data_IF_676108125996
#
_entry.id   IF_676108125996
#
_cell.length_a   1.000
_cell.length_b   1.000
_cell.length_c   1.000
_cell.angle_alpha   90.00
_cell.angle_beta   90.00
_cell.angle_gamma   90.00
#
_symmetry.space_group_name_H-M   'P 1'
#
loop_
_entity.id
_entity.type
_entity.pdbx_description
1 polymer ?
#
# COMPACT_ATOMS: atom_id res chain seq x y z
N UNK A 1 7.90 -22.68 -4.16
CA UNK A 1 6.51 -22.14 -4.48
C UNK A 1 6.26 -21.31 -5.36
N UNK A 2 5.73 -21.06 -6.26
CA UNK A 2 6.17 -19.86 -7.18
C UNK A 2 4.81 -18.90 -6.54
N UNK A 3 5.60 -17.52 -6.52
CA UNK A 3 4.20 -16.54 -6.02
C UNK A 3 3.56 -15.71 -7.14
N UNK A 4 2.81 -14.77 -6.75
CA UNK A 4 2.56 -13.81 -7.84
C UNK A 4 3.47 -12.40 -7.97
N UNK A 5 4.65 -12.75 -7.28
CA UNK A 5 5.62 -11.65 -7.76
C UNK A 5 6.50 -12.55 -9.28
N UNK A 6 6.63 -13.75 -9.00
CA UNK A 6 7.21 -14.66 -10.09
C UNK A 6 6.57 -14.38 -11.07
N UNK A 7 5.05 -14.61 -11.23
CA UNK A 7 4.21 -14.18 -12.48
C UNK A 7 4.62 -12.81 -12.52
N UNK A 8 4.27 -12.03 -11.73
CA UNK A 8 4.38 -10.84 -12.62
C UNK A 8 5.65 -10.48 -13.21
N UNK A 9 6.98 -10.81 -12.70
CA UNK A 9 8.25 -11.19 -13.26
C UNK A 9 8.49 -11.67 -14.47
N UNK A 10 7.76 -12.91 -14.97
CA UNK A 10 6.91 -13.34 -16.03
C UNK A 10 6.87 -12.81 -17.30
N UNK A 11 5.73 -12.10 -16.73
CA UNK A 11 4.93 -11.09 -17.14
C UNK A 11 5.46 -9.66 -18.45
N UNK A 12 6.26 -9.08 -17.50
CA UNK A 12 7.18 -8.24 -17.32
C UNK A 12 8.80 -9.09 -18.08
N UNK A 13 9.26 -9.93 -18.18
CA UNK A 13 9.96 -10.68 -19.21
C UNK A 13 9.42 -10.57 -20.30
N UNK A 14 8.19 -11.07 -20.28
CA UNK A 14 7.34 -11.09 -21.85
C UNK A 14 7.43 -9.95 -22.54
N UNK A 15 6.77 -9.08 -21.63
CA UNK A 15 6.54 -7.48 -22.37
C UNK A 15 8.15 -6.84 -23.17
N UNK A 16 9.43 -7.58 -22.21
CA UNK A 16 10.30 -6.83 -22.93
C UNK A 16 11.04 -7.69 -23.88
N UNK A 17 10.45 -9.21 -24.11
CA UNK A 17 11.11 -10.09 -25.27
C UNK A 17 10.02 -9.84 -26.50
N UNK A 18 8.67 -9.21 -26.31
CA UNK A 18 7.79 -8.82 -27.34
C UNK A 18 8.66 -7.35 -28.10
N UNK A 19 9.33 -6.81 -27.04
CA UNK A 19 10.04 -5.10 -27.79
C UNK A 19 11.27 -5.54 -28.32
N UNK A 20 11.98 -6.89 -27.85
CA UNK A 20 13.13 -7.11 -28.39
C UNK A 20 13.48 -7.18 -29.92
N UNK A 21 13.87 -6.57 -30.48
CA UNK A 21 14.01 -6.26 -32.35
C UNK A 21 15.04 -7.17 -32.70
N UNK A 22 15.85 -7.75 -31.71
CA UNK A 22 17.01 -8.74 -32.37
C UNK A 22 16.23 -10.04 -32.39
N UNK A 23 15.57 -10.17 -30.98
CA UNK A 23 14.71 -11.89 -30.51
C UNK A 23 13.76 -11.51 -30.50
N UNK A 24 12.41 -11.14 -31.24
CA UNK A 24 11.16 -10.68 -30.74
C UNK A 24 10.60 -12.11 -30.57
N UNK A 25 10.21 -12.00 -29.35
CA UNK A 25 8.97 -13.42 -29.06
C UNK A 25 7.59 -13.06 -30.07
N UNK A 26 7.51 -14.58 -30.51
CA UNK A 26 6.51 -14.63 -30.96
C UNK A 26 5.05 -14.47 -30.87
N UNK A 27 4.24 -13.43 -31.42
CA UNK A 27 2.78 -12.97 -30.76
C UNK A 27 1.79 -13.53 -30.34
N UNK A 28 1.98 -14.81 -31.00
CA UNK A 28 1.18 -15.65 -30.09
C UNK A 28 1.24 -17.02 -29.08
N UNK A 29 2.66 -16.84 -29.10
CA UNK A 29 2.89 -17.05 -27.52
C UNK A 29 2.67 -16.47 -26.64
N UNK A 30 2.84 -15.18 -26.66
CA UNK A 30 2.55 -13.90 -26.00
C UNK A 30 1.45 -13.59 -25.73
N UNK A 31 0.37 -13.71 -26.82
CA UNK A 31 -1.30 -14.00 -26.22
C UNK A 31 -1.35 -14.93 -25.49
N UNK A 32 -1.18 -16.16 -25.68
CA UNK A 32 -1.24 -17.21 -25.01
C UNK A 32 -0.72 -17.09 -23.36
N UNK A 33 0.35 -16.31 -22.86
CA UNK A 33 0.94 -16.24 -22.23
C UNK A 33 0.15 -14.42 -20.93
N UNK A 34 -0.02 -14.17 -21.99
CA UNK A 34 -1.09 -13.21 -21.26
C UNK A 34 -2.70 -13.69 -20.86
N UNK A 35 -3.31 -14.48 -21.28
CA UNK A 35 -4.13 -15.32 -21.75
C UNK A 35 -4.03 -16.05 -20.20
N UNK A 36 -3.04 -17.04 -19.43
CA UNK A 36 -2.88 -17.68 -18.72
C UNK A 36 -2.69 -16.40 -17.39
N UNK A 37 -2.02 -15.67 -18.03
CA UNK A 37 -1.70 -14.91 -16.87
C UNK A 37 -3.14 -14.21 -16.20
N UNK A 38 -3.60 -13.94 -17.10
CA UNK A 38 -5.30 -13.21 -17.05
C UNK A 38 -6.24 -14.32 -15.67
N UNK A 39 -6.30 -15.45 -16.34
CA UNK A 39 -6.64 -16.85 -15.78
C UNK A 39 -6.29 -17.13 -14.21
N UNK A 40 -4.91 -16.23 -13.89
CA UNK A 40 -4.29 -16.33 -12.65
C UNK A 40 -5.18 -15.40 -11.98
N UNK A 41 -4.82 -14.10 -12.73
CA UNK A 41 -5.32 -12.67 -11.85
C UNK A 41 -6.78 -12.92 -11.17
N UNK A 42 -7.18 -13.46 -12.18
CA UNK A 42 -8.97 -13.51 -11.44
C UNK A 42 -9.23 -14.79 -10.86
N UNK A 43 -8.15 -15.84 -10.11
CA UNK A 43 -7.84 -16.46 -9.31
C UNK A 43 -7.99 -15.87 -8.00
N UNK A 44 -6.52 -14.52 -8.22
CA UNK A 44 -6.32 -13.66 -7.10
C UNK A 44 -7.46 -13.33 -6.43
N UNK A 45 -8.25 -12.32 -7.53
CA UNK A 45 -9.94 -11.68 -7.35
C UNK A 45 -10.26 -12.67 -6.40
N UNK A 46 -10.86 -13.78 -6.80
CA UNK A 46 -12.10 -14.99 -5.87
C UNK A 46 -11.42 -14.83 -4.67
N UNK A 47 -10.01 -14.89 -4.13
CA UNK A 47 -9.50 -15.06 -3.14
C UNK A 47 -9.49 -13.83 -2.25
N UNK A 48 -9.72 -13.12 -2.71
CA UNK A 48 -9.47 -11.70 -2.10
C UNK A 48 -11.22 -11.46 -1.60
N UNK A 49 -11.80 -11.39 -2.86
CA UNK A 49 -13.64 -11.36 -2.25
C UNK A 49 -14.12 -12.46 -1.49
N UNK A 50 -13.54 -13.65 -1.26
CA UNK A 50 -13.42 -14.79 -0.30
C UNK A 50 -13.63 -14.04 1.30
N UNK A 51 -12.07 -13.40 0.97
CA UNK A 51 -11.75 -12.75 2.41
C UNK A 51 -12.41 -11.55 2.79
N UNK A 52 -12.64 -10.66 1.57
CA UNK A 52 -13.70 -9.83 2.01
C UNK A 52 -15.35 -9.81 2.60
N UNK A 53 -15.89 -11.08 2.61
CA UNK A 53 -16.81 -11.71 3.28
C UNK A 53 -16.30 -12.27 4.42
N UNK A 54 -15.56 -13.12 4.44
CA UNK A 54 -15.03 -13.90 5.75
C UNK A 54 -14.31 -13.32 6.41
N UNK A 55 -14.02 -11.95 6.47
CA UNK A 55 -12.90 -11.39 7.36
C UNK A 55 -11.28 -11.54 7.38
N UNK A 56 -10.96 -12.02 6.70
CA UNK A 56 -9.52 -11.73 6.55
C UNK A 56 -8.62 -11.37 6.00
N UNK A 57 -7.28 -10.80 6.70
CA UNK A 57 -7.11 -10.13 6.79
C UNK A 57 -4.95 -9.80 5.44
N UNK A 58 -5.42 -10.83 4.47
CA UNK A 58 -4.58 -11.07 3.51
C UNK A 58 -5.19 -12.03 2.70
N UNK A 59 -4.77 -11.72 1.13
CA UNK A 59 -4.78 -13.22 -0.13
C UNK A 59 -3.17 -13.49 0.21
N UNK A 60 -2.14 -13.04 0.81
CA UNK A 60 -0.96 -13.38 -0.35
C UNK A 60 -0.35 -12.70 -1.72
N UNK A 61 -1.46 -12.29 -2.38
CA UNK A 61 -1.26 -11.75 -3.10
C UNK A 61 -0.94 -10.23 -3.78
N UNK A 62 -0.94 -9.66 -2.61
CA UNK A 62 -0.58 -8.47 -2.77
C UNK A 62 -0.02 -8.44 -1.28
N UNK A 63 1.13 -8.42 -1.01
CA UNK A 63 1.77 -8.77 0.38
C UNK A 63 1.18 -6.95 1.47
N UNK A 64 0.38 -7.51 2.17
CA UNK A 64 0.31 -6.46 3.36
C UNK A 64 1.50 -5.45 3.57
N UNK A 65 1.91 -4.53 3.83
CA UNK A 65 3.06 -4.28 4.14
C UNK A 65 2.51 -4.13 5.66
N UNK A 66 2.63 -4.83 6.39
CA UNK A 66 2.74 -4.18 7.98
C UNK A 66 3.71 -3.49 8.08
N UNK A 67 3.37 -2.13 8.09
CA UNK A 67 4.04 -0.80 9.12
C UNK A 67 3.50 -1.73 10.44
N UNK A 68 4.51 -2.08 11.17
CA UNK A 68 4.41 -2.00 13.00
C UNK A 68 4.31 -1.04 12.99
N UNK A 69 3.31 -0.26 13.96
CA UNK A 69 2.96 0.89 14.13
C UNK A 69 4.47 0.49 15.81
N UNK A 70 5.26 0.99 15.61
CA UNK A 70 6.25 0.34 16.73
C UNK A 70 5.83 1.07 17.65
N UNK A 71 5.81 0.27 18.67
CA UNK A 71 5.06 0.76 20.24
C UNK A 71 6.59 1.00 20.31
N UNK A 72 6.54 2.63 20.49
CA UNK A 72 8.25 3.09 21.00
C UNK A 72 7.94 3.40 22.18
N UNK A 73 8.11 2.71 23.45
CA UNK A 73 8.04 3.17 24.95
C UNK A 73 9.05 4.95 24.44
N UNK A 74 8.12 5.96 24.86
CA UNK A 74 8.79 7.40 24.98
C UNK A 74 10.21 7.22 26.02
N UNK A 75 11.28 7.09 25.26
CA UNK A 75 12.53 7.42 25.63
C UNK A 75 12.93 8.30 25.62
N UNK A 76 13.12 9.38 26.29
CA UNK A 76 13.35 10.77 25.78
C UNK A 76 15.25 10.76 25.34
N UNK A 77 15.15 10.88 24.36
CA UNK A 77 16.11 11.10 23.79
C UNK A 77 16.71 12.97 23.50
N UNK A 78 17.34 13.32 24.70
CA UNK A 78 17.71 15.06 24.26
C UNK A 78 18.31 15.34 23.48
N UNK A 79 17.73 16.42 22.72
CA UNK A 79 18.16 16.79 21.85
C UNK A 79 19.23 17.67 22.31
N UNK A 80 20.28 17.62 21.51
CA UNK A 80 21.61 18.78 22.07
C UNK A 80 20.56 19.89 21.36
N UNK A 81 20.78 21.11 22.53
CA UNK A 81 20.15 22.36 22.28
C UNK A 81 19.84 22.99 20.94
N UNK A 82 18.70 22.47 20.64
CA UNK A 82 18.52 23.32 19.19
C UNK A 82 18.48 24.79 19.72
N UNK A 83 18.90 26.08 18.68
CA UNK A 83 19.28 27.25 18.43
C UNK A 83 17.47 27.78 18.72
N UNK A 84 17.30 28.73 19.46
CA UNK A 84 16.33 29.16 19.88
C UNK A 84 15.19 29.66 18.97
N UNK A 85 14.05 29.17 18.86
CA UNK A 85 13.01 28.95 17.75
C UNK A 85 12.88 30.21 17.84
N UNK A 86 12.17 30.73 16.63
CA UNK A 86 11.76 32.20 16.17
C UNK A 86 10.39 32.43 17.17
N UNK A 87 10.32 33.23 17.82
CA UNK A 87 9.21 33.84 18.37
C UNK A 87 8.07 34.09 17.59
N UNK A 88 6.93 33.77 17.62
CA UNK A 88 5.63 33.82 16.83
C UNK A 88 4.74 34.70 18.10
N UNK A 89 4.19 35.81 17.76
CA UNK A 89 3.57 36.49 18.62
C UNK A 89 2.33 35.68 18.80
N UNK A 90 2.42 35.44 20.42
CA UNK A 90 0.93 35.01 21.18
C UNK A 90 -0.40 35.27 20.85
N UNK A 91 -1.40 34.10 19.87
CA UNK A 91 -2.55 34.65 19.79
C UNK A 91 -3.20 35.44 20.88
N UNK A 92 -3.64 36.30 20.79
CA UNK A 92 -4.58 37.20 21.58
C UNK A 92 -5.57 36.16 21.73
N UNK A 93 -5.95 35.48 23.30
CA UNK A 93 -7.28 34.39 23.18
C UNK A 93 -8.48 35.62 23.51
N UNK A 94 -8.92 35.69 22.44
CA UNK A 94 -10.65 36.94 22.35
C UNK A 94 -11.71 36.17 23.40
N UNK A 95 -11.34 36.08 24.60
CA UNK A 95 -12.45 35.91 25.88
C UNK A 95 -13.36 34.73 25.61
N UNK A 96 -12.89 34.00 25.20
CA UNK A 96 -13.76 33.03 25.13
C UNK A 96 -13.70 32.08 26.20
N UNK A 97 -14.68 32.09 27.43
CA UNK A 97 -14.22 31.22 28.60
C UNK A 97 -14.71 30.05 28.82
N UNK A 98 -15.75 29.20 27.86
CA UNK A 98 -15.90 28.18 27.52
C UNK A 98 -16.62 27.47 26.28
N UNK A 99 -16.51 26.76 25.97
CA UNK A 99 -17.39 25.55 24.60
C UNK A 99 -18.08 24.47 24.82
N UNK A 100 -19.28 24.36 24.70
CA UNK A 100 -20.06 23.63 25.04
C UNK A 100 -20.67 22.74 24.13
N UNK A 101 -19.70 22.00 23.64
CA UNK A 101 -20.59 20.91 22.84
C UNK A 101 -21.83 20.30 22.51
N UNK A 102 -22.61 20.29 22.10
CA UNK A 102 -24.08 19.45 21.23
C UNK A 102 -24.03 18.36 21.06
N UNK A 103 -24.54 17.10 21.17
CA UNK A 103 -24.73 16.12 20.61
C UNK A 103 -25.88 16.36 19.98
N UNK A 104 -26.23 16.57 18.26
CA UNK A 104 -27.82 16.01 17.95
C UNK A 104 -28.13 14.46 18.24
N UNK A 105 -29.40 14.48 19.00
CA UNK A 105 -29.69 12.82 18.75
C UNK A 105 -31.12 12.86 17.44
N UNK A 106 -30.81 11.59 17.25
CA UNK A 106 -31.53 11.04 15.60
C UNK A 106 -32.87 11.87 15.54
#
# INVERSE_FOLDING_TARGET
>A
MQTINDLRSHLFDTLKALNDKEKPLDIERAKVVADVGQVIINSAKVEVDFMRVAGGKGSGFIPVAVVESADAPAAAVSLPDADPAPSFPSASTNGIRSITRHVLKD
#
